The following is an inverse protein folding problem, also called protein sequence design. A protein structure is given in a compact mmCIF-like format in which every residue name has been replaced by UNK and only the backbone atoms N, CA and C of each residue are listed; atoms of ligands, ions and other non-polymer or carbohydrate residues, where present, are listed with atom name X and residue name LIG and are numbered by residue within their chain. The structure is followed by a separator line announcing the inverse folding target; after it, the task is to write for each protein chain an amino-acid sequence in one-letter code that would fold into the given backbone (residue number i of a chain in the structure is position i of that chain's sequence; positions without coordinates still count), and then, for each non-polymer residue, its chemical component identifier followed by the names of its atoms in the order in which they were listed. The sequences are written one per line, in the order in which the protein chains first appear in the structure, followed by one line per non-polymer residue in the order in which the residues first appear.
data_IF_990250231383
#
_entry.id   IF_990250231383
#
_cell.length_a   1.000
_cell.length_b   1.000
_cell.length_c   1.000
_cell.angle_alpha   90.00
_cell.angle_beta   90.00
_cell.angle_gamma   90.00
#
_symmetry.space_group_name_H-M   'P 1'
#
loop_
_entity.id
_entity.type
_entity.pdbx_description
1 polymer ?
#
# COMPACT_ATOMS: atom_id res chain seq x y z
N UNK A 1 23.51 15.06 10.24
CA UNK A 1 22.31 14.99 10.41
C UNK A 1 21.94 14.32 12.41
N UNK A 2 22.48 15.27 13.01
CA UNK A 2 21.88 14.84 14.15
C UNK A 2 20.38 13.88 14.16
N UNK A 3 20.28 12.70 14.22
CA UNK A 3 19.38 11.35 13.92
C UNK A 3 18.29 12.09 14.84
N UNK A 4 16.58 12.23 14.27
CA UNK A 4 16.03 13.03 15.39
C UNK A 4 15.83 11.88 16.30
N UNK A 5 16.37 12.24 17.24
CA UNK A 5 16.96 11.65 18.45
C UNK A 5 16.03 11.19 19.30
N UNK A 6 15.76 9.94 19.02
CA UNK A 6 15.13 8.98 20.17
C UNK A 6 16.03 8.27 21.47
N UNK A 7 16.21 9.44 22.55
CA UNK A 7 16.91 8.98 23.75
C UNK A 7 17.15 7.43 23.80
N UNK A 8 18.63 7.33 23.76
CA UNK A 8 18.79 5.72 23.78
C UNK A 8 18.37 5.50 25.25
N UNK A 9 16.79 3.95 25.44
CA UNK A 9 16.77 3.93 26.11
C UNK A 9 14.76 3.83 26.35
N UNK A 10 14.45 4.62 25.56
CA UNK A 10 12.55 4.85 24.94
C UNK A 10 12.45 4.08 23.72
N UNK A 11 13.16 3.08 23.90
CA UNK A 11 12.16 2.58 22.66
C UNK A 11 12.68 0.90 22.84
N UNK A 12 11.71 -0.17 22.28
CA UNK A 12 11.57 -1.61 22.46
C UNK A 12 11.47 -2.28 21.16
N UNK A 13 12.41 -2.80 20.59
CA UNK A 13 12.41 -3.66 19.50
C UNK A 13 12.64 -5.32 19.76
N UNK A 14 11.53 -6.12 19.08
CA UNK A 14 11.17 -7.07 19.43
C UNK A 14 11.25 -7.90 18.39
N UNK A 15 11.97 -8.46 17.51
CA UNK A 15 12.18 -9.35 16.74
C UNK A 15 12.18 -10.91 16.41
N UNK A 16 11.68 -11.81 15.60
CA UNK A 16 11.37 -13.25 15.64
C UNK A 16 10.74 -13.42 17.32
N UNK A 17 12.07 -14.65 17.71
CA UNK A 17 11.77 -14.99 18.99
C UNK A 17 11.34 -14.77 20.17
N UNK A 18 11.97 -13.06 20.11
CA UNK A 18 11.95 -11.78 20.81
C UNK A 18 10.33 -11.47 21.37
N UNK A 19 9.47 -11.68 19.60
CA UNK A 19 8.44 -10.75 19.93
C UNK A 19 7.59 -12.03 19.75
N UNK A 20 7.31 -12.54 21.68
CA UNK A 20 6.44 -13.51 21.90
C UNK A 20 4.89 -12.23 22.47
N UNK A 21 3.52 -12.74 22.35
CA UNK A 21 2.77 -12.10 22.80
C UNK A 21 2.86 -11.26 23.79
N UNK A 22 3.02 -11.79 25.15
CA UNK A 22 3.57 -11.21 26.37
C UNK A 22 4.95 -10.25 26.23
N UNK A 23 5.73 -10.56 25.07
CA UNK A 23 6.69 -9.91 25.50
C UNK A 23 6.64 -8.12 24.97
N UNK A 24 5.52 -8.00 23.73
CA UNK A 24 5.04 -7.33 22.78
C UNK A 24 4.12 -6.34 23.78
N UNK A 25 2.94 -6.95 24.28
CA UNK A 25 2.10 -6.56 25.33
C UNK A 25 2.90 -5.58 26.56
N UNK A 26 4.15 -6.29 27.28
CA UNK A 26 4.85 -5.65 28.43
C UNK A 26 5.48 -4.66 27.73
N UNK A 27 6.05 -4.60 26.36
CA UNK A 27 7.05 -3.52 26.06
C UNK A 27 6.13 -2.28 25.67
N UNK A 28 4.69 -2.65 25.01
CA UNK A 28 4.00 -1.32 24.87
C UNK A 28 3.31 -0.79 26.45
N UNK A 29 3.14 -1.51 27.48
CA UNK A 29 2.96 -1.25 28.55
C UNK A 29 3.67 -0.57 29.44
N UNK A 30 4.91 -1.00 29.18
CA UNK A 30 6.45 -0.39 29.78
C UNK A 30 6.55 1.20 28.49
N UNK A 31 6.19 1.12 27.95
CA UNK A 31 6.61 2.27 26.52
C UNK A 31 5.61 3.67 27.33
N UNK A 32 4.15 3.01 27.38
CA UNK A 32 3.29 4.11 27.91
C UNK A 32 3.33 4.20 29.14
N UNK A 33 3.75 3.64 29.86
CA UNK A 33 4.40 3.97 31.78
C UNK A 33 5.13 5.04 31.82
N UNK A 34 5.74 4.76 31.03
CA UNK A 34 7.34 5.70 30.77
C UNK A 34 6.68 7.24 30.19
N UNK A 35 6.01 6.99 29.48
CA UNK A 35 5.50 8.35 29.06
C UNK A 35 5.14 9.67 29.60
N UNK A 36 5.53 10.95 29.50
CA UNK A 36 5.49 12.08 30.67
C UNK A 36 4.39 12.98 29.70
N UNK A 37 3.35 13.59 30.04
CA UNK A 37 2.38 14.23 29.43
C UNK A 37 2.66 14.86 28.28
N UNK A 38 1.83 15.39 27.11
CA UNK A 38 2.74 15.87 25.89
C UNK A 38 3.75 15.36 25.12
N UNK A 39 3.84 13.81 25.59
CA UNK A 39 4.96 12.90 24.63
C UNK A 39 4.46 12.41 23.52
N UNK A 40 5.11 11.93 22.45
CA UNK A 40 4.56 10.93 21.73
C UNK A 40 4.68 9.45 22.04
N UNK A 41 3.91 8.61 21.22
CA UNK A 41 4.00 7.30 21.42
C UNK A 41 4.10 6.37 20.14
N UNK A 42 5.08 5.81 19.63
CA UNK A 42 5.41 5.48 17.99
C UNK A 42 5.25 3.62 18.46
N UNK A 43 4.04 2.43 17.74
CA UNK A 43 4.10 1.55 17.39
C UNK A 43 4.12 1.42 16.17
N UNK A 44 5.23 0.63 15.69
CA UNK A 44 5.06 -0.16 14.51
C UNK A 44 5.36 -1.52 14.61
N UNK A 45 4.74 -2.20 13.17
CA UNK A 45 4.89 -3.46 13.27
C UNK A 45 4.97 -4.33 11.77
N UNK A 46 5.37 -4.64 11.49
CA UNK A 46 6.07 -5.43 10.26
C UNK A 46 6.09 -7.18 10.09
N UNK A 47 5.01 -8.06 9.68
CA UNK A 47 4.77 -8.96 9.94
C UNK A 47 3.54 -9.95 9.29
N UNK A 48 3.01 -11.01 9.92
CA UNK A 48 1.30 -11.38 9.53
C UNK A 48 0.69 -10.85 10.46
N UNK A 49 -0.59 -10.28 9.59
CA UNK A 49 -1.91 -9.89 10.10
C UNK A 49 -2.65 -11.30 10.07
N UNK A 50 -3.90 -11.39 11.01
CA UNK A 50 -4.25 -12.44 10.92
C UNK A 50 -6.03 -12.20 11.44
N UNK A 51 -6.87 -12.55 10.71
CA UNK A 51 -8.45 -12.24 11.45
C UNK A 51 -8.90 -13.57 11.78
N UNK A 52 -10.09 -13.49 13.09
CA UNK A 52 -10.78 -14.90 13.54
C UNK A 52 -12.31 -14.54 12.94
N UNK A 53 -12.55 -15.59 12.80
CA UNK A 53 -13.94 -15.79 12.25
C UNK A 53 -15.18 -14.43 13.11
N UNK A 54 -14.49 -14.41 14.22
CA UNK A 54 -15.26 -13.02 15.07
C UNK A 54 -14.81 -11.50 14.54
N UNK A 55 -14.06 -11.45 13.59
CA UNK A 55 -13.54 -10.62 12.74
C UNK A 55 -12.31 -9.79 13.28
N UNK A 56 -12.00 -10.06 14.31
CA UNK A 56 -10.84 -9.47 15.34
C UNK A 56 -9.68 -9.57 14.35
N UNK A 57 -9.08 -8.79 14.91
CA UNK A 57 -7.71 -8.94 14.32
C UNK A 57 -6.73 -8.84 15.38
N UNK A 58 -5.44 -9.53 14.64
CA UNK A 58 -4.33 -9.83 15.72
C UNK A 58 -3.05 -10.24 14.92
N UNK A 59 -2.38 -9.16 15.12
CA UNK A 59 -0.80 -9.37 14.53
C UNK A 59 -0.30 -10.34 15.40
N UNK A 60 0.80 -11.22 14.14
CA UNK A 60 1.02 -12.02 14.42
C UNK A 60 2.28 -12.42 15.26
N UNK A 61 2.26 -12.58 17.21
CA UNK A 61 3.57 -12.48 17.59
C UNK A 61 4.29 -14.41 17.42
N UNK A 62 5.49 -14.28 17.64
CA UNK A 62 6.46 -15.38 17.42
C UNK A 62 5.70 -16.83 17.80
N UNK A 63 4.41 -17.16 18.75
CA UNK A 63 4.46 -17.78 19.50
C UNK A 63 2.87 -17.89 19.04
N UNK A 64 2.01 -17.61 18.19
CA UNK A 64 1.13 -17.67 17.37
C UNK A 64 0.98 -19.07 17.28
N UNK A 65 -0.46 -19.58 17.32
CA UNK A 65 -0.88 -21.13 17.11
C UNK A 65 -2.37 -20.34 16.40
N UNK A 66 -2.09 -21.50 15.04
CA UNK A 66 -3.17 -21.16 14.25
C UNK A 66 -4.83 -21.97 14.88
N UNK A 67 -5.56 -21.01 14.56
CA UNK A 67 -7.14 -21.13 15.16
C UNK A 67 -6.95 -20.78 16.53
N UNK A 68 -6.01 -20.28 17.62
CA UNK A 68 -5.98 -20.06 18.77
C UNK A 68 -5.67 -18.40 19.25
N UNK A 69 -5.74 -17.54 17.83
CA UNK A 69 -5.15 -16.76 17.96
C UNK A 69 -5.88 -15.56 18.99
N UNK A 70 -7.31 -15.97 19.53
CA UNK A 70 -7.39 -14.90 20.65
C UNK A 70 -6.62 -15.15 22.00
N UNK A 71 -5.87 -16.50 22.20
CA UNK A 71 -4.96 -16.76 23.25
C UNK A 71 -3.71 -16.38 22.77
N UNK A 72 -3.06 -16.39 21.60
CA UNK A 72 -1.78 -16.47 21.26
C UNK A 72 -1.40 -15.38 20.49
N UNK A 73 -2.44 -14.52 19.73
CA UNK A 73 -2.07 -13.46 19.19
C UNK A 73 -1.76 -12.62 19.71
N UNK A 74 -1.57 -11.17 19.07
CA UNK A 74 -1.27 -9.78 19.26
C UNK A 74 -2.79 -9.17 18.98
N UNK A 75 -3.56 -9.17 19.88
CA UNK A 75 -4.69 -8.18 19.55
C UNK A 75 -4.82 -6.77 19.63
N UNK A 76 -5.49 -6.59 18.10
CA UNK A 76 -5.22 -5.14 17.55
C UNK A 76 -5.88 -4.11 18.62
N UNK A 77 -7.04 -4.57 19.10
CA UNK A 77 -8.15 -3.86 19.45
C UNK A 77 -7.39 -3.48 21.56
N UNK A 78 -6.58 -4.93 21.63
CA UNK A 78 -6.02 -4.74 23.35
C UNK A 78 -4.97 -3.15 22.64
N UNK A 79 -4.39 -3.41 21.97
CA UNK A 79 -3.55 -2.12 21.72
C UNK A 79 -4.21 -1.23 21.84
N UNK A 80 -5.34 -0.64 20.68
CA UNK A 80 -5.96 0.18 20.84
C UNK A 80 -6.84 1.39 22.12
N UNK A 81 -7.35 0.04 22.77
CA UNK A 81 -7.87 0.27 24.40
C UNK A 81 -6.45 0.84 25.51
N UNK A 82 -5.36 -0.31 25.49
CA UNK A 82 -4.29 0.09 26.23
C UNK A 82 -3.93 2.00 26.17
N UNK A 83 -3.62 2.00 24.74
CA UNK A 83 -3.25 3.71 24.30
C UNK A 83 -4.45 4.35 24.77
N UNK A 84 -6.03 3.97 24.30
CA UNK A 84 -7.03 5.34 24.77
C UNK A 84 -7.03 5.70 26.10
N UNK A 85 -6.96 4.32 26.70
CA UNK A 85 -6.59 4.23 28.57
C UNK A 85 -5.93 4.57 29.38
N UNK A 86 -4.74 4.29 29.17
CA UNK A 86 -3.56 4.38 29.93
C UNK A 86 -2.32 5.44 29.91
N UNK A 87 -2.32 5.65 28.43
CA UNK A 87 -1.36 6.90 27.74
C UNK A 87 -1.59 8.05 27.91
N UNK A 88 -0.84 8.24 28.34
CA UNK A 88 -0.63 10.24 28.54
C UNK A 88 -0.55 10.94 28.23
N UNK A 89 0.64 10.81 27.34
CA UNK A 89 1.28 11.79 26.06
C UNK A 89 -0.17 12.17 25.28
N UNK A 90 0.61 13.08 23.90
CA UNK A 90 -0.79 13.43 23.25
C UNK A 90 -0.70 13.21 21.85
N UNK A 91 0.53 12.71 21.29
CA UNK A 91 0.34 12.39 19.58
C UNK A 91 0.77 10.57 19.71
N UNK A 92 0.17 10.07 19.19
CA UNK A 92 0.30 8.58 18.85
C UNK A 92 0.29 8.13 17.29
N UNK A 93 1.54 7.48 17.08
CA UNK A 93 1.73 7.13 15.65
C UNK A 93 1.36 5.41 15.57
N UNK A 94 0.72 5.24 14.60
CA UNK A 94 -0.05 3.89 14.56
C UNK A 94 0.87 3.45 13.29
N UNK A 95 1.78 2.61 12.69
CA UNK A 95 2.65 2.42 11.68
C UNK A 95 1.84 0.73 11.68
N UNK A 96 1.92 -0.16 10.60
CA UNK A 96 2.20 -1.43 10.25
C UNK A 96 2.17 -1.52 8.73
N UNK A 97 3.02 -2.83 9.11
CA UNK A 97 3.46 -3.56 7.33
C UNK A 97 2.72 -4.65 7.59
N UNK A 98 1.58 -5.16 7.50
CA UNK A 98 0.98 -6.73 7.34
C UNK A 98 -0.75 -6.71 6.83
N UNK A 99 -1.09 -7.70 6.26
CA UNK A 99 -2.45 -8.13 6.40
C UNK A 99 -3.45 -7.55 7.56
N UNK A 100 -4.70 -6.83 7.13
CA UNK A 100 -5.37 -6.36 7.95
C UNK A 100 -4.84 -5.18 8.60
N UNK A 101 -3.89 -4.67 8.57
CA UNK A 101 -2.88 -3.16 9.35
C UNK A 101 -4.51 -2.50 9.26
N UNK A 102 -4.92 -2.24 8.02
CA UNK A 102 -5.79 -0.95 8.42
C UNK A 102 -6.66 -0.79 9.67
N UNK A 103 -6.92 -2.31 10.07
CA UNK A 103 -7.31 -1.85 11.44
C UNK A 103 -7.00 -0.87 12.46
N UNK A 104 -5.76 -0.71 12.77
CA UNK A 104 -5.12 0.36 13.23
C UNK A 104 -6.09 1.79 12.94
N UNK A 105 -6.67 2.22 11.85
CA UNK A 105 -7.45 2.98 11.56
C UNK A 105 -8.68 3.35 12.31
N UNK A 106 -9.49 2.20 12.84
CA UNK A 106 -10.53 1.81 13.78
C UNK A 106 -10.33 2.10 14.84
N UNK A 107 -8.86 1.63 15.24
CA UNK A 107 -8.20 2.24 16.77
C UNK A 107 -7.87 3.27 16.98
N UNK A 108 -7.25 4.09 16.10
CA UNK A 108 -7.10 5.44 15.65
C UNK A 108 -8.27 6.56 15.97
N UNK A 109 -9.31 6.00 15.31
CA UNK A 109 -10.31 7.04 15.71
C UNK A 109 -10.93 7.02 17.45
N UNK A 110 -10.63 5.40 17.77
CA UNK A 110 -11.20 5.34 19.58
C UNK A 110 -10.12 5.86 20.51
N UNK A 111 -8.66 6.17 19.82
CA UNK A 111 -8.15 6.52 20.16
C UNK A 111 -7.84 7.99 20.47
N UNK A 112 -8.36 8.75 19.04
CA UNK A 112 -8.59 10.54 19.06
C UNK A 112 -9.92 10.77 19.98
N UNK A 113 -11.12 9.93 19.63
CA UNK A 113 -11.97 10.43 20.92
C UNK A 113 -11.77 10.45 22.47
N UNK A 114 -10.75 10.21 22.82
CA UNK A 114 -10.53 10.18 23.74
C UNK A 114 -9.29 11.41 24.30
N UNK A 115 -9.26 12.78 22.98
CA UNK A 115 -8.77 13.66 23.26
C UNK A 115 -7.11 13.80 22.80
N UNK A 116 -6.44 12.51 21.86
CA UNK A 116 -5.54 12.64 21.18
C UNK A 116 -5.22 12.57 19.92
N UNK A 117 -3.98 13.08 20.04
CA UNK A 117 -3.81 13.33 18.03
C UNK A 117 -3.51 12.21 17.66
N UNK A 118 -3.51 11.54 16.45
CA UNK A 118 -3.49 10.33 16.24
C UNK A 118 -2.77 10.40 14.15
N UNK A 119 -1.55 9.22 14.41
CA UNK A 119 -1.23 9.27 12.86
C UNK A 119 -1.35 8.25 12.39
N UNK A 120 -1.90 7.78 11.31
CA UNK A 120 -2.03 6.05 10.95
C UNK A 120 -1.49 5.97 9.66
N UNK A 121 -0.52 4.86 9.24
CA UNK A 121 0.00 4.71 7.89
C UNK A 121 -0.34 3.29 8.03
N UNK A 122 -0.73 2.53 6.97
CA UNK A 122 -0.89 0.70 7.01
C UNK A 122 -0.28 0.77 5.59
N UNK A 123 0.13 -0.16 5.54
CA UNK A 123 0.31 -1.00 4.05
C UNK A 123 -1.18 -1.74 3.12
N UNK A 124 -1.83 -1.82 4.13
CA UNK A 124 -3.25 -2.40 3.88
C UNK A 124 -4.65 -1.76 4.38
N UNK A 125 -5.61 -1.63 3.47
CA UNK A 125 -7.08 -1.51 4.53
C UNK A 125 -7.55 -2.26 5.78
N UNK A 126 -7.72 -1.88 6.27
CA UNK A 126 -8.95 -2.73 7.36
C UNK A 126 -9.08 -4.23 7.06
N UNK A 127 -9.73 -4.08 5.47
CA UNK A 127 -10.65 -5.39 5.47
C UNK A 127 -9.32 -6.39 4.51
N UNK A 128 -8.05 -5.61 3.89
CA UNK A 128 -7.09 -6.40 2.89
C UNK A 128 -6.26 -7.41 3.44
N UNK A 129 -5.59 -8.18 2.18
CA UNK A 129 -4.27 -8.58 2.98
C UNK A 129 -3.20 -8.25 2.27
N UNK A 130 -1.97 -7.91 2.96
CA UNK A 130 -0.88 -6.99 2.64
C UNK A 130 -0.41 -8.41 1.68
N UNK A 131 0.36 -7.11 0.28
CA UNK A 131 1.43 -8.22 -0.21
C UNK A 131 2.34 -8.57 0.49
N UNK A 132 3.14 -9.41 -0.13
CA UNK A 132 4.16 -9.45 1.06
C UNK A 132 5.50 -8.72 0.47
N UNK A 133 5.78 -7.18 -0.37
CA UNK A 133 6.72 -6.81 -0.81
C UNK A 133 7.07 -5.74 0.58
N UNK A 134 7.61 -5.03 0.87
CA UNK A 134 8.43 -4.09 1.76
C UNK A 134 8.27 -2.81 1.51
N UNK A 135 6.99 -2.49 0.07
CA UNK A 135 7.17 -1.24 -0.10
C UNK A 135 6.68 -0.13 1.03
N UNK A 136 5.59 -0.39 1.65
CA UNK A 136 5.41 0.35 2.11
C UNK A 136 6.39 0.85 3.42
N UNK A 137 7.24 -0.47 4.22
CA UNK A 137 8.25 -0.03 5.24
C UNK A 137 9.23 1.05 4.11
N UNK A 138 9.56 0.37 3.32
CA UNK A 138 10.85 1.06 2.04
C UNK A 138 10.29 2.73 1.83
N UNK A 139 9.14 3.06 1.67
CA UNK A 139 8.32 4.20 1.38
C UNK A 139 8.73 5.31 2.62
N UNK A 140 8.13 4.63 3.65
CA UNK A 140 8.58 5.09 4.82
C UNK A 140 9.94 5.94 5.36
N UNK A 141 10.89 4.89 5.12
CA UNK A 141 12.01 5.15 5.20
C UNK A 141 12.80 5.94 4.22
N UNK A 142 12.17 6.25 2.80
CA UNK A 142 12.30 7.03 2.36
C UNK A 142 12.13 7.98 2.35
N UNK A 143 10.88 8.34 3.12
CA UNK A 143 10.59 9.75 3.38
C UNK A 143 10.93 10.34 4.68
N UNK A 144 11.54 9.29 5.50
CA UNK A 144 11.99 10.00 6.57
C UNK A 144 13.59 9.79 6.65
N UNK A 145 14.23 9.78 5.39
CA UNK A 145 15.43 9.67 5.12
C UNK A 145 15.54 11.22 4.34
N UNK A 146 14.72 12.20 4.00
CA UNK A 146 14.61 12.95 3.09
C UNK A 146 14.70 12.88 1.67
N UNK A 147 14.07 12.06 1.44
CA UNK A 147 13.75 11.49 -0.61
C UNK A 147 13.41 12.87 -1.44
N UNK A 148 14.38 13.78 -1.96
CA UNK A 148 13.12 14.73 -2.55
C UNK A 148 12.01 14.16 -3.36
N UNK A 149 11.97 13.26 -3.86
CA UNK A 149 10.92 12.93 -4.66
C UNK A 149 9.29 12.87 -3.94
N UNK A 150 9.79 12.69 -2.62
CA UNK A 150 8.65 12.82 -1.22
C UNK A 150 8.16 14.08 -0.46
N UNK A 151 9.05 15.36 -1.52
CA UNK A 151 8.34 16.77 -1.18
C UNK A 151 7.87 16.93 -2.53
N UNK A 152 6.50 16.84 -2.80
CA UNK A 152 6.41 16.62 -3.45
C UNK A 152 5.57 18.73 -3.92
N UNK A 153 5.34 19.51 -3.22
CA UNK A 153 5.24 20.65 -3.60
C UNK A 153 6.72 21.48 -3.21
N UNK A 154 7.71 21.09 -3.16
CA UNK A 154 8.98 21.15 -3.75
C UNK A 154 9.29 22.62 -2.34
N UNK A 155 8.83 22.80 -1.48
CA UNK A 155 9.27 23.80 -0.26
C UNK A 155 9.73 23.06 0.43
N UNK A 156 10.98 22.07 0.30
CA UNK A 156 12.05 22.06 0.93
C UNK A 156 11.63 20.88 2.43
N UNK A 157 10.70 20.45 2.98
CA UNK A 157 10.07 19.86 3.66
C UNK A 157 9.29 19.09 3.26
N UNK A 158 9.01 17.51 4.05
CA UNK A 158 8.62 16.25 3.79
C UNK A 158 7.44 16.60 4.97
N UNK A 159 6.24 16.90 3.86
CA UNK A 159 5.01 17.05 5.39
C UNK A 159 4.57 15.46 5.57
N UNK A 160 3.60 15.22 6.74
CA UNK A 160 2.80 14.03 7.08
C UNK A 160 2.15 14.09 6.06
N UNK A 161 1.31 14.89 5.72
CA UNK A 161 0.33 14.50 4.17
C UNK A 161 1.24 14.29 2.48
N UNK A 162 2.26 14.75 2.55
CA UNK A 162 3.32 13.79 1.38
C UNK A 162 3.66 12.68 2.08
N UNK A 163 4.14 12.35 2.73
CA UNK A 163 4.41 11.19 3.76
C UNK A 163 3.16 9.85 3.08
N UNK A 164 1.93 10.22 3.42
CA UNK A 164 0.78 9.38 3.56
C UNK A 164 0.72 9.38 1.86
N UNK A 165 0.54 10.63 1.14
CA UNK A 165 0.82 10.95 -0.24
C UNK A 165 1.49 9.65 -1.06
N UNK A 166 3.14 9.92 -0.51
CA UNK A 166 3.84 8.98 -1.22
C UNK A 166 3.97 7.17 -1.05
N UNK A 167 2.95 6.77 -0.06
CA UNK A 167 2.82 5.85 0.76
C UNK A 167 1.84 5.01 -0.11
N UNK A 168 0.89 6.08 -0.40
CA UNK A 168 -0.59 5.78 -1.38
C UNK A 168 -0.54 5.39 -2.76
N UNK A 169 0.68 6.00 -3.49
CA UNK A 169 1.39 5.77 -4.54
C UNK A 169 2.28 4.63 -4.50
N UNK A 170 3.21 4.68 -3.98
CA UNK A 170 3.58 3.53 -4.01
C UNK A 170 3.01 1.97 -3.81
N UNK A 171 2.38 2.27 -2.96
CA UNK A 171 1.34 0.73 -2.53
C UNK A 171 0.72 0.72 -3.87
N UNK A 172 -0.21 1.70 -4.39
CA UNK A 172 -1.08 1.41 -5.59
C UNK A 172 -0.18 0.84 -6.87
N UNK A 173 0.55 2.08 -7.30
CA UNK A 173 1.38 1.58 -8.38
C UNK A 173 2.59 0.54 -8.63
N UNK A 174 3.25 -0.37 -7.48
CA UNK A 174 3.97 -1.09 -7.44
C UNK A 174 3.62 -2.18 -6.78
N UNK A 175 1.98 -2.47 -5.75
CA UNK A 175 1.41 -3.62 -5.61
C UNK A 175 0.00 -3.58 -5.81
N UNK A 176 -0.80 -2.65 -6.61
CA UNK A 176 -2.12 -2.74 -6.51
C UNK A 176 -3.11 -2.76 -5.26
N UNK A 177 -2.27 -2.25 -4.28
CA UNK A 177 -2.68 -2.48 -2.73
C UNK A 177 -3.55 -0.95 -2.16
N UNK A 178 -4.24 -0.94 -1.77
CA UNK A 178 -4.68 -0.15 -1.04
C UNK A 178 -4.34 0.38 0.44
N UNK A 179 -3.37 1.02 0.58
CA UNK A 179 -3.16 1.76 2.16
C UNK A 179 -3.60 1.85 2.85
N UNK A 180 -3.82 2.49 3.53
CA UNK A 180 -4.63 3.25 5.07
C UNK A 180 -3.43 4.47 5.58
N UNK A 181 -4.18 5.44 5.26
CA UNK A 181 -3.70 6.97 5.81
C UNK A 181 -4.66 7.64 6.42
N UNK A 182 -4.78 8.13 7.86
CA UNK A 182 -5.62 9.16 7.90
C UNK A 182 -4.92 10.09 9.34
N UNK A 183 -4.92 10.96 9.85
CA UNK A 183 -4.84 11.99 10.45
C UNK A 183 -5.95 12.71 11.60
N UNK A 184 -6.00 12.66 12.41
CA UNK A 184 -7.10 12.78 13.94
C UNK A 184 -5.91 13.57 14.72
N UNK A 185 -6.64 15.21 14.68
CA UNK A 185 -6.11 15.99 15.07
C UNK A 185 -4.56 16.74 15.25
N UNK A 186 -4.12 16.21 14.07
CA UNK A 186 -2.74 16.30 13.01
C UNK A 186 -2.86 17.87 12.55
N UNK A 187 -2.57 18.94 11.47
CA UNK A 187 -2.48 19.57 10.66
C UNK A 187 -1.74 18.53 9.62
N UNK A 188 -2.04 18.34 8.49
CA UNK A 188 -1.59 17.99 7.39
C UNK A 188 -0.39 18.19 6.55
N UNK A 189 0.25 19.54 7.07
CA UNK A 189 1.39 20.18 6.87
C UNK A 189 1.76 20.47 7.84
N UNK A 190 2.08 19.16 8.51
CA UNK A 190 2.87 18.93 9.84
C UNK A 190 4.20 18.79 9.20
N UNK A 191 5.31 19.40 9.24
CA UNK A 191 7.23 18.94 9.00
C UNK A 191 7.20 17.56 9.57
N UNK A 192 7.71 16.68 9.07
CA UNK A 192 7.83 15.60 9.21
C UNK A 192 9.72 15.59 9.24
N UNK A 193 10.40 15.48 8.16
CA UNK A 193 11.87 16.28 7.66
C UNK A 193 11.90 16.98 6.97
N UNK A 194 13.36 17.45 6.85
CA UNK A 194 13.87 18.66 5.63
C UNK A 194 14.03 17.64 4.47
N UNK A 195 13.90 18.02 3.30
CA UNK A 195 14.22 17.01 2.35
C UNK A 195 16.01 16.84 2.30
N UNK A 196 16.46 16.03 1.61
CA UNK A 196 17.68 16.22 1.05
C UNK A 196 18.42 16.74 -0.06
N UNK A 197 17.19 17.24 -1.03
CA UNK A 197 17.47 17.88 -2.30
C UNK A 197 16.21 18.51 -2.54
N UNK A 198 16.45 18.76 -4.10
CA UNK A 198 14.92 19.17 -4.60
C UNK A 198 15.14 18.42 -6.17
N UNK A 199 13.96 18.35 -6.75
CA UNK A 199 13.96 17.37 -8.15
C UNK A 199 12.99 18.68 -9.01
N UNK A 200 13.42 18.89 -10.05
CA UNK A 200 12.87 19.66 -10.74
C UNK A 200 11.47 19.21 -11.67
N UNK A 201 10.48 19.92 -11.08
CA UNK A 201 9.54 19.35 -12.24
C UNK A 201 9.40 19.51 -13.56
N UNK A 202 9.86 18.27 -14.04
CA UNK A 202 9.28 18.60 -15.61
C UNK A 202 7.62 18.26 -15.91
N UNK A 203 7.78 18.32 -17.14
CA UNK A 203 6.09 18.53 -17.42
C UNK A 203 6.07 17.34 -19.09
N UNK A 204 5.02 16.83 -19.01
CA UNK A 204 4.62 15.68 -19.54
C UNK A 204 4.82 13.84 -19.09
N UNK A 205 4.70 13.17 -19.62
CA UNK A 205 4.52 11.73 -18.97
C UNK A 205 5.62 10.99 -18.33
N UNK A 206 6.86 10.81 -18.84
CA UNK A 206 8.05 10.60 -18.27
C UNK A 206 8.68 11.62 -17.42
N UNK A 207 7.78 12.17 -16.59
CA UNK A 207 8.89 12.95 -15.23
C UNK A 207 8.70 12.15 -13.81
N UNK A 208 9.91 12.71 -13.15
CA UNK A 208 10.80 11.84 -12.14
C UNK A 208 9.32 12.22 -11.37
N UNK A 209 9.24 11.40 -10.50
CA UNK A 209 8.24 10.42 -9.79
C UNK A 209 6.64 9.48 -10.14
N UNK A 210 6.94 9.86 -11.67
CA UNK A 210 5.66 9.22 -12.22
C UNK A 210 6.10 7.58 -11.97
N UNK A 211 5.22 6.96 -12.34
CA UNK A 211 5.09 5.42 -12.33
C UNK A 211 5.04 4.72 -13.86
N UNK A 212 6.21 4.04 -13.98
CA UNK A 212 5.74 2.90 -15.15
C UNK A 212 6.17 1.67 -14.93
N UNK A 213 5.51 0.33 -16.51
CA UNK A 213 6.22 -0.33 -16.47
C UNK A 213 7.64 -0.40 -17.43
N UNK A 214 8.54 -1.58 -16.22
CA UNK A 214 9.74 -1.67 -17.06
C UNK A 214 10.02 -3.10 -17.38
N UNK A 215 10.81 -3.78 -18.44
CA UNK A 215 11.22 -5.11 -18.60
C UNK A 215 12.22 -5.34 -17.24
N UNK A 216 12.19 -6.76 -16.72
CA UNK A 216 12.84 -7.22 -15.60
C UNK A 216 12.98 -8.66 -15.35
N UNK A 217 14.40 -9.01 -15.68
CA UNK A 217 13.79 -11.29 -15.14
C UNK A 217 13.43 -11.19 -16.79
N UNK A 218 12.68 -11.27 -17.94
CA UNK A 218 11.99 -11.50 -18.64
C UNK A 218 10.58 -10.95 -18.35
N UNK A 219 10.22 -10.65 -17.73
CA UNK A 219 8.88 -10.06 -16.86
C UNK A 219 8.67 -8.27 -16.99
N UNK A 220 7.70 -8.12 -16.54
CA UNK A 220 7.56 -6.32 -16.22
C UNK A 220 7.21 -6.10 -14.84
N UNK A 221 8.39 -4.81 -14.52
CA UNK A 221 8.14 -4.50 -13.13
C UNK A 221 8.01 -3.45 -13.12
N UNK A 222 7.26 -2.58 -11.97
CA UNK A 222 6.63 -1.05 -11.69
C UNK A 222 8.01 -0.96 -11.37
N UNK A 223 8.31 0.52 -12.12
CA UNK A 223 9.20 1.34 -11.62
C UNK A 223 8.87 2.94 -11.12
N UNK A 224 9.77 3.19 -10.48
CA UNK A 224 9.50 5.33 -10.09
C UNK A 224 10.85 5.71 -10.97
N UNK A 225 10.23 6.81 -12.17
CA UNK A 225 11.08 7.46 -12.34
C UNK A 225 11.90 8.52 -11.82
N UNK A 226 12.77 8.25 -11.97
CA UNK A 226 14.33 9.31 -10.99
C UNK A 226 14.61 10.29 -11.77
N UNK A 227 15.13 9.40 -12.87
CA UNK A 227 15.04 10.96 -13.81
C UNK A 227 14.80 10.53 -15.29
N UNK A 228 14.21 12.04 -15.77
CA UNK A 228 14.40 11.76 -17.51
C UNK A 228 15.52 13.00 -18.09
N UNK A 229 16.00 12.36 -19.55
CA UNK A 229 16.61 13.23 -19.94
C UNK A 229 16.14 12.88 -21.65
N UNK A 230 16.03 13.81 -22.62
CA UNK A 230 15.78 13.96 -24.27
C UNK A 230 15.33 11.86 -24.67
N UNK A 231 16.63 11.39 -24.29
CA UNK A 231 16.45 9.73 -24.50
C UNK A 231 16.59 8.22 -23.34
N UNK A 232 17.27 9.02 -22.58
CA UNK A 232 17.20 8.03 -21.62
C UNK A 232 15.96 8.33 -20.27
N UNK A 233 15.51 7.31 -19.32
CA UNK A 233 14.85 7.55 -18.29
C UNK A 233 15.72 6.37 -16.94
N UNK A 234 16.04 7.13 -16.21
CA UNK A 234 16.76 6.68 -15.07
C UNK A 234 15.29 6.10 -14.14
N UNK A 235 15.13 4.77 -13.76
CA UNK A 235 14.12 3.98 -12.87
C UNK A 235 14.71 3.24 -12.28
N UNK A 236 13.65 3.50 -11.09
CA UNK A 236 14.45 2.97 -9.57
C UNK A 236 13.02 1.60 -9.59
N UNK A 237 13.37 0.16 -9.29
CA UNK A 237 12.91 -1.07 -8.87
C UNK A 237 13.06 -0.82 -7.43
N UNK A 238 12.01 -1.46 -6.98
CA UNK A 238 11.94 -2.09 -5.69
C UNK A 238 11.68 -4.04 -5.21
N UNK A 239 13.15 -4.17 -4.97
CA UNK A 239 13.03 -5.87 -5.27
C UNK A 239 13.18 -6.15 -4.10
N UNK A 240 11.81 -6.49 -3.19
CA UNK A 240 11.66 -6.75 -1.62
C UNK A 240 12.00 -5.54 -0.56
N UNK A 241 13.39 -6.03 -0.03
CA UNK A 241 14.00 -4.68 0.94
C UNK A 241 14.60 -4.06 -0.35
N UNK A 242 15.15 -4.10 -1.08
CA UNK A 242 16.12 -4.12 -2.05
C UNK A 242 15.87 -2.55 -2.95
N UNK A 243 16.78 -1.58 -3.46
CA UNK A 243 16.47 -0.81 -4.60
C UNK A 243 17.83 -1.29 -5.84
N UNK A 244 17.19 -1.02 -7.06
CA UNK A 244 17.96 -1.31 -7.89
C UNK A 244 17.77 -0.21 -9.33
N UNK A 245 18.96 0.70 -9.40
CA UNK A 245 18.47 1.57 -10.76
C UNK A 245 18.60 0.89 -11.99
N UNK A 246 18.04 1.11 -13.07
CA UNK A 246 18.36 0.70 -14.02
C UNK A 246 17.84 2.24 -15.06
N UNK A 247 18.53 2.07 -15.96
CA UNK A 247 18.49 3.50 -17.25
C UNK A 247 17.38 2.80 -18.09
N UNK A 248 16.64 3.05 -18.82
CA UNK A 248 16.01 2.51 -20.07
C UNK A 248 16.14 3.79 -21.22
N UNK A 249 15.51 3.36 -22.24
CA UNK A 249 15.33 4.00 -23.35
C UNK A 249 13.47 4.72 -23.27
N UNK A 250 13.21 6.22 -23.71
CA UNK A 250 11.64 5.92 -23.20
C UNK A 250 10.95 5.25 -23.89
N UNK A 251 10.94 3.77 -25.06
CA UNK A 251 10.36 3.03 -26.01
C UNK A 251 10.17 1.66 -24.90
N UNK A 252 10.95 1.55 -24.13
CA UNK A 252 10.70 0.61 -23.23
C UNK A 252 9.97 0.46 -22.23
N UNK A 253 9.70 1.83 -22.08
CA UNK A 253 8.81 2.11 -20.61
C UNK A 253 6.90 1.91 -21.10
N UNK A 254 6.18 1.29 -20.35
CA UNK A 254 4.99 0.91 -20.48
C UNK A 254 4.29 2.18 -19.19
N UNK A 255 3.14 3.09 -19.84
CA UNK A 255 2.06 3.23 -18.85
C UNK A 255 1.33 2.45 -18.34
N UNK A 256 1.30 2.93 -17.23
CA UNK A 256 0.63 2.04 -16.37
C UNK A 256 -0.91 2.69 -16.13
N UNK A 257 -2.00 1.47 -16.21
CA UNK A 257 -3.62 2.23 -16.81
C UNK A 257 -4.38 1.28 -15.71
N UNK A 258 -4.50 2.08 -15.26
CA UNK A 258 -6.18 1.63 -14.29
C UNK A 258 -7.62 1.62 -14.87
N UNK A 259 -8.02 0.21 -15.17
CA UNK A 259 -9.73 0.00 -15.82
C UNK A 259 -10.25 0.76 -14.49
N UNK A 260 -11.52 1.50 -15.14
CA UNK A 260 -12.10 1.62 -14.46
C UNK A 260 -13.83 1.37 -14.50
N UNK A 261 -14.25 1.20 -12.64
CA UNK A 261 -15.67 0.76 -12.79
C UNK A 261 -16.55 1.62 -12.13
N UNK A 262 -17.89 1.87 -11.80
CA UNK A 262 -18.41 2.17 -11.27
C UNK A 262 -19.12 1.65 -9.80
N UNK A 263 -19.61 2.54 -9.31
CA UNK A 263 -20.64 1.98 -7.96
C UNK A 263 -21.93 1.49 -8.66
N UNK A 264 -22.11 0.63 -7.59
CA UNK A 264 -23.46 -0.66 -8.33
C UNK A 264 -22.95 -1.60 -9.88
N UNK A 265 -21.82 -1.45 -10.20
CA UNK A 265 -21.51 -2.53 -11.25
C UNK A 265 -21.49 -3.42 -10.63
N UNK A 266 -21.77 -4.91 -11.59
CA UNK A 266 -21.62 -6.20 -11.22
C UNK A 266 -20.29 -7.29 -11.89
N UNK A 267 -20.03 -7.27 -10.92
CA UNK A 267 -18.27 -7.79 -11.29
C UNK A 267 -17.92 -9.49 -10.85
N UNK A 268 -17.06 -9.77 -11.34
CA UNK A 268 -16.71 -10.97 -10.45
C UNK A 268 -15.41 -10.33 -10.24
N UNK A 269 -15.09 -10.99 -8.89
CA UNK A 269 -13.54 -10.84 -8.44
C UNK A 269 -12.73 -12.07 -8.37
N UNK A 270 -11.18 -12.22 -8.83
CA UNK A 270 -10.41 -12.90 -7.97
C UNK A 270 -9.94 -12.89 -6.42
N UNK A 271 -10.19 -14.42 -5.69
CA UNK A 271 -9.83 -14.88 -4.78
C UNK A 271 -9.20 -16.04 -4.78
N UNK A 272 -8.10 -16.10 -4.37
CA UNK A 272 -7.47 -17.74 -4.00
C UNK A 272 -7.24 -18.22 -5.42
N UNK A 273 -7.15 -17.26 -6.62
CA UNK A 273 -7.23 -17.99 -7.65
C UNK A 273 -8.63 -18.67 -8.58
N UNK A 274 -10.22 -18.40 -7.57
CA UNK A 274 -10.87 -18.56 -8.00
C UNK A 274 -12.01 -17.27 -8.48
N UNK A 275 -12.88 -17.59 -9.36
CA UNK A 275 -13.78 -16.05 -9.39
C UNK A 275 -14.72 -16.14 -8.78
N UNK A 276 -15.14 -15.26 -7.95
CA UNK A 276 -16.32 -14.95 -7.53
C UNK A 276 -17.51 -13.66 -7.70
N UNK A 277 -19.02 -13.75 -7.93
CA UNK A 277 -19.58 -13.09 -8.12
C UNK A 277 -19.58 -11.80 -7.01
N UNK A 278 -19.87 -10.54 -7.57
CA UNK A 278 -19.49 -9.28 -6.78
C UNK A 278 -19.92 -7.93 -7.27
N UNK A 279 -20.03 -7.12 -6.46
CA UNK A 279 -20.99 -5.67 -6.74
C UNK A 279 -19.89 -4.32 -6.45
N UNK A 280 -19.80 -3.51 -6.79
CA UNK A 280 -18.68 -2.62 -6.21
C UNK A 280 -19.80 -2.03 -5.45
N UNK A 281 -19.02 -1.17 -4.39
CA UNK A 281 -20.13 -0.32 -3.39
C UNK A 281 -19.65 0.98 -2.84
N UNK A 282 -18.16 1.35 -3.12
CA UNK A 282 -17.61 2.04 -3.56
C UNK A 282 -16.39 2.43 -4.20
N UNK A 283 -15.93 3.13 -4.45
CA UNK A 283 -14.73 3.17 -5.45
C UNK A 283 -13.91 4.37 -4.68
N UNK A 284 -12.49 4.59 -4.91
CA UNK A 284 -12.21 5.89 -4.37
C UNK A 284 -9.76 5.02 -4.81
N UNK A 285 -9.35 6.34 -5.47
CA UNK A 285 -8.55 6.01 -6.61
C UNK A 285 -8.04 5.02 -6.86
N UNK A 286 -8.82 4.31 -7.77
CA UNK A 286 -8.82 3.16 -8.51
C UNK A 286 -9.28 2.13 -8.23
N UNK A 287 -9.53 2.32 -6.45
CA UNK A 287 -9.73 0.93 -5.96
C UNK A 287 -11.21 0.62 -5.59
N UNK A 288 -12.04 -0.73 -5.53
CA UNK A 288 -13.65 -1.04 -5.59
C UNK A 288 -13.66 -1.49 -3.99
N UNK A 289 -14.26 -0.93 -3.87
CA UNK A 289 -14.74 -1.83 -2.33
C UNK A 289 -15.72 -2.82 -2.92
N UNK A 290 -15.82 -4.04 -2.49
CA UNK A 290 -16.53 -4.54 -3.33
C UNK A 290 -17.18 -5.73 -2.01
N UNK A 291 -18.55 -6.31 -2.48
CA UNK A 291 -19.24 -7.11 -1.66
C UNK A 291 -19.52 -8.44 -2.39
N UNK A 292 -19.07 -9.29 -2.07
CA UNK A 292 -19.62 -10.34 -2.57
C UNK A 292 -20.63 -11.33 -2.54
N UNK A 293 -21.44 -12.10 -3.69
CA UNK A 293 -22.63 -12.13 -3.99
C UNK A 293 -23.04 -13.64 -2.63
N UNK A 294 -23.82 -13.66 -1.93
CA UNK A 294 -24.02 -14.83 -1.07
C UNK A 294 -23.33 -15.03 0.16
N UNK A 295 -22.07 -13.79 0.34
CA UNK A 295 -21.03 -13.92 1.82
C UNK A 295 -21.69 -12.78 2.61
N UNK A 296 -21.02 -12.99 3.74
CA UNK A 296 -21.40 -12.08 5.19
C UNK A 296 -20.19 -11.01 4.31
N UNK A 297 -20.12 -9.82 5.20
CA UNK A 297 -19.55 -8.59 4.61
C UNK A 297 -18.32 -8.53 5.40
N UNK A 298 -17.76 -9.22 6.27
CA UNK A 298 -16.93 -9.47 6.89
C UNK A 298 -15.68 -10.52 5.39
N UNK A 299 -16.26 -10.62 4.30
CA UNK A 299 -15.68 -10.78 2.91
C UNK A 299 -15.15 -9.60 2.42
N UNK A 300 -15.93 -8.60 2.19
CA UNK A 300 -15.84 -7.31 1.43
C UNK A 300 -14.28 -6.63 1.61
N UNK A 301 -13.71 -6.58 0.43
CA UNK A 301 -12.30 -6.15 0.61
C UNK A 301 -12.37 -4.66 -0.48
N UNK A 302 -11.62 -4.00 -0.68
CA UNK A 302 -10.82 -3.43 -1.71
C UNK A 302 -9.98 -3.90 -2.50
N UNK A 303 -10.21 -3.86 -4.13
CA UNK A 303 -9.51 -4.88 -5.25
C UNK A 303 -9.60 -3.41 -6.23
N UNK A 304 -8.01 -3.78 -6.67
CA UNK A 304 -7.33 -2.89 -7.90
C UNK A 304 -8.25 -3.71 -9.23
N UNK A 305 -7.89 -2.85 -10.50
CA UNK A 305 -8.78 -3.62 -11.38
C UNK A 305 -8.34 -5.00 -12.32
N UNK A 306 -7.04 -5.41 -11.77
CA UNK A 306 -6.39 -6.54 -12.20
C UNK A 306 -6.99 -7.84 -11.61
N UNK A 307 -7.71 -7.61 -10.28
CA UNK A 307 -8.43 -8.50 -9.58
C UNK A 307 -10.15 -8.69 -10.04
N UNK A 308 -10.25 -7.85 -11.16
CA UNK A 308 -11.82 -7.82 -11.42
C UNK A 308 -12.02 -8.29 -13.07
N UNK A 309 -13.26 -9.02 -12.90
CA UNK A 309 -14.00 -9.09 -14.80
C UNK A 309 -15.36 -8.83 -14.80
N UNK A 310 -16.22 -8.07 -15.84
CA UNK A 310 -17.33 -7.98 -15.54
C UNK A 310 -18.12 -9.01 -16.47
N UNK A 311 -17.53 -9.60 -16.67
CA UNK A 311 -18.00 -11.43 -17.80
C UNK A 311 -18.67 -11.04 -18.91
N UNK A 312 -18.16 -9.69 -19.62
CA UNK A 312 -18.31 -9.41 -20.72
C UNK A 312 -17.52 -9.19 -21.98
N UNK A 313 -15.89 -9.32 -21.28
CA UNK A 313 -15.13 -9.35 -22.06
C UNK A 313 -14.51 -10.04 -23.17
N UNK A 314 -14.50 -9.43 -24.27
CA UNK A 314 -14.57 -9.78 -25.85
C UNK A 314 -12.82 -10.45 -25.49
N UNK A 315 -12.96 -11.86 -25.99
CA UNK A 315 -11.93 -12.29 -26.72
C UNK A 315 -11.19 -11.99 -27.28
N UNK A 316 -10.11 -11.95 -27.76
CA UNK A 316 -9.31 -11.57 -29.15
C UNK A 316 -7.87 -12.58 -28.89
N UNK A 317 -7.24 -12.48 -30.53
CA UNK A 317 -5.66 -12.57 -30.30
C UNK A 317 -5.07 -11.53 -30.21
N UNK A 318 -4.17 -11.03 -29.83
CA UNK A 318 -3.08 -10.12 -29.52
C UNK A 318 -1.91 -10.46 -30.46
N UNK A 319 -1.18 -9.46 -31.25
CA UNK A 319 -0.39 -9.61 -31.74
C UNK A 319 0.73 -8.84 -30.88
N UNK A 320 2.34 -9.80 -30.94
CA UNK A 320 2.97 -9.49 -30.16
C UNK A 320 4.29 -9.57 -30.95
N UNK A 321 5.39 -8.70 -31.46
CA UNK A 321 6.62 -9.47 -32.22
C UNK A 321 5.92 -10.66 -33.24
N UNK A 322 5.44 -10.27 -33.70
CA UNK A 322 4.81 -11.16 -35.07
C UNK A 322 4.18 -12.54 -34.71
N UNK A 323 3.46 -12.34 -33.20
CA UNK A 323 3.18 -14.03 -32.89
C UNK A 323 1.89 -13.76 -32.51
N UNK A 324 1.00 -14.15 -32.58
CA UNK A 324 -0.93 -14.26 -31.68
C UNK A 324 -0.90 -14.83 -30.61
N UNK A 325 -1.28 -13.83 -29.94
CA UNK A 325 -1.87 -14.44 -28.47
C UNK A 325 -2.84 -14.28 -27.76
N UNK A 326 -3.24 -15.27 -27.29
CA UNK A 326 -4.65 -15.14 -26.71
C UNK A 326 -5.02 -14.18 -25.61
N UNK A 327 -5.73 -13.51 -25.52
CA UNK A 327 -6.35 -12.60 -24.42
C UNK A 327 -7.89 -12.33 -24.59
N UNK A 328 -8.22 -10.98 -23.77
CA UNK A 328 -9.90 -10.43 -23.76
C UNK A 328 -9.47 -8.81 -23.70
N UNK A 329 -10.35 -8.16 -23.98
CA UNK A 329 -10.19 -6.31 -23.90
C UNK A 329 -11.10 -6.53 -22.49
N UNK A 330 -10.22 -5.60 -21.97
CA UNK A 330 -10.88 -4.70 -20.74
C UNK A 330 -11.50 -3.70 -20.98
N UNK A 331 -10.99 -2.93 -22.02
CA UNK A 331 -11.46 -1.73 -22.33
C UNK A 331 -10.93 -1.08 -23.54
N UNK A 332 -12.16 -0.10 -24.35
CA UNK A 332 -12.14 -0.19 -26.01
C UNK A 332 -11.95 1.97 -25.46
N UNK A 333 -11.25 2.26 -26.12
CA UNK A 333 -11.04 3.39 -26.51
C UNK A 333 -10.59 4.38 -27.29
N UNK A 334 -11.27 5.32 -28.48
CA UNK A 334 -10.72 5.86 -29.41
C UNK A 334 -9.86 5.12 -30.52
N UNK A 335 -10.50 4.04 -30.71
CA UNK A 335 -9.95 2.97 -31.61
C UNK A 335 -8.97 2.27 -31.11
N UNK A 336 -8.42 2.14 -30.02
CA UNK A 336 -7.80 1.19 -29.37
C UNK A 336 -7.99 0.54 -28.46
N UNK A 337 -7.80 -0.57 -27.97
CA UNK A 337 -7.78 -1.23 -26.69
C UNK A 337 -6.67 -1.97 -25.75
N UNK A 338 -7.50 -1.77 -24.69
CA UNK A 338 -6.59 -2.32 -23.27
C UNK A 338 -7.01 -3.37 -23.69
N UNK A 339 -5.67 -4.55 -23.36
CA UNK A 339 -5.90 -5.86 -23.44
C UNK A 339 -5.16 -6.20 -22.28
N UNK A 340 -5.25 -7.76 -21.52
CA UNK A 340 -5.13 -8.76 -20.89
C UNK A 340 -4.86 -9.86 -21.50
N UNK A 341 -3.91 -10.34 -21.56
CA UNK A 341 -3.19 -11.43 -22.27
C UNK A 341 -3.50 -12.99 -21.12
N UNK A 342 -3.77 -13.84 -21.79
CA UNK A 342 -4.08 -15.29 -21.15
C UNK A 342 -2.99 -15.65 -20.04
N UNK A 343 -3.38 -16.12 -19.35
CA UNK A 343 -1.97 -16.90 -18.29
C UNK A 343 -1.34 -15.54 -17.81
N UNK A 344 -1.03 -14.65 -18.61
CA UNK A 344 -0.03 -13.65 -17.67
C UNK A 344 -0.77 -12.18 -17.21
N UNK A 345 0.18 -12.12 -15.80
CA UNK A 345 -0.50 -11.08 -15.29
C UNK A 345 -0.67 -9.98 -15.29
N UNK A 346 -1.03 -8.70 -14.89
CA UNK A 346 -1.52 -7.63 -15.06
C UNK A 346 -0.23 -6.42 -15.52
N UNK A 347 0.89 -7.15 -15.25
CA UNK A 347 1.95 -6.86 -15.61
C UNK A 347 2.39 -5.84 -17.24
N UNK A 348 1.29 -7.40 -17.83
CA UNK A 348 2.20 -6.93 -19.56
C UNK A 348 0.71 -6.47 -20.03
N UNK A 349 -0.47 -5.99 -19.12
CA UNK A 349 -1.55 -4.65 -19.68
C UNK A 349 -1.21 -3.33 -20.23
N UNK A 350 -1.11 -3.43 -21.80
CA UNK A 350 -1.02 -2.81 -22.41
C UNK A 350 -2.38 -1.92 -23.50
N UNK A 351 -2.31 -0.86 -24.20
CA UNK A 351 -3.16 -0.12 -25.26
C UNK A 351 -2.71 -1.19 -26.03
N UNK A 352 -3.29 -1.79 -27.02
CA UNK A 352 -2.84 -1.89 -29.02
C UNK A 352 -4.42 -1.75 -30.03
N UNK A 353 -3.54 -0.95 -30.90
CA UNK A 353 -4.18 -0.58 -32.00
C UNK A 353 -4.95 -1.16 -32.82
N UNK A 354 -6.18 -1.46 -33.66
CA UNK A 354 -6.16 -2.60 -34.12
C UNK A 354 -5.88 -3.38 -35.28
N UNK A 355 -4.52 -2.92 -35.67
CA UNK A 355 -3.85 -3.84 -36.65
C UNK A 355 -3.03 -4.38 -35.61
N UNK A 356 -3.27 -4.51 -34.23
CA UNK A 356 -2.37 -5.85 -33.33
C UNK A 356 -3.92 -6.28 -32.43
N UNK A 357 -5.12 -6.40 -33.14
CA UNK A 357 -6.33 -7.45 -32.26
C UNK A 357 -7.34 -8.29 -33.36
N UNK A 358 -7.29 -9.18 -33.47
CA UNK A 358 -8.42 -9.60 -34.23
C UNK A 358 -9.10 -10.70 -32.96
N UNK A 359 -10.79 -10.65 -33.45
CA UNK A 359 -11.56 -11.18 -32.63
C UNK A 359 -12.36 -12.20 -33.03
#
# INVERSE_FOLDING_TARGET
MESQSFKPGNFSLLIDREATVDAMKSAVLTAIDKAPEGSTFIFYYAGHGVKDNDSRIYFASYDITTGKYKSTGFDVSWLGDAVRDKFKGKLVWLLADCCYSGALLDEAEKISSAGKNVIVLTSAASCNISTANWTFTQSMIDCLSGLPLADRNGDGIISINETGTELGDAMKYRERQMCGFKLFGVNETAPLVKTSGSVTSGSGDLVPGAYYMAPKGGDMAAVRILKSDNNQVECEFYDYSDKSTVTFTKNELQPIYFVNYSVGDKIKVSWEGRWYDAEVKKAQNDFYYIKYAGYEDFWNEWVAYDRIKTGKERTAQIEQNGVWYPGIVLEEKGGKYFIRYDNYSYVWDEWVGEERIRF
#
